data_IF_801728741995
#
_entry.id   IF_801728741995
#
_cell.length_a   1.000
_cell.length_b   1.000
_cell.length_c   1.000
_cell.angle_alpha   90.00
_cell.angle_beta   90.00
_cell.angle_gamma   90.00
#
_symmetry.space_group_name_H-M   'P 1'
#
loop_
_entity.id
_entity.type
_entity.pdbx_description
1 polymer ?
#
# COMPACT_ATOMS: atom_id res chain seq x y z
N UNK A 1 -37.48 -85.77 -28.59
CA UNK A 1 -38.44 -85.71 -27.63
C UNK A 1 -37.31 -85.40 -25.96
N UNK A 2 -38.14 -84.13 -25.46
CA UNK A 2 -37.17 -83.41 -24.50
C UNK A 2 -37.11 -84.55 -23.16
N UNK A 3 -35.74 -83.93 -22.68
CA UNK A 3 -35.39 -84.05 -20.99
C UNK A 3 -33.75 -83.38 -20.58
N UNK A 4 -34.39 -81.96 -20.73
CA UNK A 4 -34.65 -81.52 -19.42
C UNK A 4 -33.58 -81.64 -18.23
N UNK A 5 -32.26 -80.74 -17.85
CA UNK A 5 -31.65 -80.77 -16.62
C UNK A 5 -32.64 -80.49 -15.48
N UNK A 6 -32.04 -80.97 -14.28
CA UNK A 6 -31.75 -80.58 -12.92
C UNK A 6 -30.73 -79.99 -12.35
N UNK A 7 -30.88 -79.00 -12.22
CA UNK A 7 -30.34 -78.05 -10.94
C UNK A 7 -30.19 -78.57 -9.85
N UNK A 8 -28.39 -78.77 -9.37
CA UNK A 8 -27.98 -78.89 -7.39
C UNK A 8 -26.64 -78.22 -7.57
N UNK A 9 -26.36 -77.81 -6.79
CA UNK A 9 -26.56 -76.93 -5.78
C UNK A 9 -25.26 -76.10 -5.31
N UNK A 10 -25.46 -74.80 -4.77
CA UNK A 10 -26.02 -73.92 -3.65
C UNK A 10 -25.04 -74.37 -2.84
N UNK A 11 -23.28 -74.06 -3.32
CA UNK A 11 -22.86 -74.18 -1.68
C UNK A 11 -21.71 -73.00 -1.37
N UNK A 12 -22.31 -71.76 -0.72
CA UNK A 12 -21.47 -71.27 0.27
C UNK A 12 -20.21 -70.21 -0.44
N UNK A 13 -20.43 -69.00 -0.14
CA UNK A 13 -19.54 -67.67 0.27
C UNK A 13 -20.41 -67.02 0.97
N UNK A 14 -20.66 -67.18 2.13
CA UNK A 14 -21.04 -66.15 3.03
C UNK A 14 -19.72 -65.32 3.18
N UNK A 15 -20.76 -63.78 3.43
CA UNK A 15 -19.66 -62.64 4.71
C UNK A 15 -18.06 -62.63 4.53
N UNK A 16 -17.78 -61.70 3.48
CA UNK A 16 -16.85 -60.54 3.71
C UNK A 16 -17.18 -59.56 3.73
N UNK A 17 -18.26 -58.75 4.14
CA UNK A 17 -18.94 -57.53 4.06
C UNK A 17 -18.67 -56.92 6.12
N UNK A 18 -17.83 -57.54 6.40
CA UNK A 18 -17.52 -56.51 7.90
C UNK A 18 -17.48 -55.34 7.14
N UNK A 19 -18.21 -54.39 7.13
CA UNK A 19 -18.45 -53.27 7.67
C UNK A 19 -17.63 -52.73 8.56
N UNK A 20 -16.34 -52.32 8.56
CA UNK A 20 -15.36 -51.69 9.23
C UNK A 20 -16.08 -50.07 9.81
N UNK A 21 -17.01 -50.05 10.26
CA UNK A 21 -17.73 -48.57 10.71
C UNK A 21 -17.94 -48.38 11.62
N UNK A 22 -16.33 -48.25 12.28
CA UNK A 22 -16.27 -47.81 14.00
C UNK A 22 -16.25 -46.61 13.81
N UNK A 23 -16.55 -45.93 14.96
CA UNK A 23 -16.88 -44.62 15.15
C UNK A 23 -15.42 -43.45 14.43
N UNK A 24 -16.38 -42.31 13.56
CA UNK A 24 -15.15 -41.90 12.88
C UNK A 24 -14.29 -40.95 13.84
N UNK A 25 -12.80 -40.97 13.77
CA UNK A 25 -12.23 -40.19 14.52
C UNK A 25 -12.01 -38.44 14.09
N UNK A 26 -12.02 -37.72 15.28
CA UNK A 26 -12.49 -36.11 14.38
C UNK A 26 -11.15 -35.92 13.27
N UNK A 27 -10.60 -36.19 12.93
CA UNK A 27 -10.04 -36.15 11.57
C UNK A 27 -10.63 -36.73 10.60
N UNK A 28 -10.68 -38.03 10.62
CA UNK A 28 -11.73 -38.59 9.76
C UNK A 28 -12.75 -37.29 9.32
N UNK A 29 -13.48 -37.09 10.51
CA UNK A 29 -14.79 -36.15 10.56
C UNK A 29 -14.31 -35.39 9.70
N UNK A 30 -13.40 -34.02 10.20
CA UNK A 30 -13.14 -33.37 9.80
C UNK A 30 -12.35 -33.14 8.06
N UNK A 31 -11.71 -34.53 7.46
CA UNK A 31 -11.59 -34.53 6.16
C UNK A 31 -12.66 -34.75 5.64
N UNK A 32 -14.05 -35.78 5.90
CA UNK A 32 -15.04 -35.77 5.01
C UNK A 32 -15.88 -34.80 4.63
N UNK A 33 -15.99 -33.96 5.66
CA UNK A 33 -16.54 -32.81 5.54
C UNK A 33 -16.06 -31.67 5.10
N UNK A 34 -14.91 -31.24 4.81
CA UNK A 34 -14.37 -30.35 4.07
C UNK A 34 -14.03 -30.93 2.86
N UNK A 35 -14.03 -31.97 2.15
CA UNK A 35 -14.07 -32.90 0.77
C UNK A 35 -15.63 -33.39 0.58
N UNK A 36 -16.43 -32.84 1.19
CA UNK A 36 -18.08 -32.91 0.85
C UNK A 36 -18.10 -30.98 0.56
N UNK A 37 -17.88 -29.93 1.48
CA UNK A 37 -17.88 -28.79 0.94
C UNK A 37 -17.06 -28.63 -0.22
N UNK A 38 -15.56 -29.07 -0.48
CA UNK A 38 -15.09 -28.94 -1.73
C UNK A 38 -15.61 -29.78 -3.27
N UNK A 39 -16.46 -30.36 -2.79
CA UNK A 39 -17.43 -31.27 -4.03
C UNK A 39 -18.89 -30.40 -4.37
N UNK A 40 -19.33 -29.59 -3.26
CA UNK A 40 -20.57 -29.39 -2.66
C UNK A 40 -21.27 -30.39 -2.74
N UNK A 41 -20.77 -31.29 -1.89
CA UNK A 41 -21.68 -32.77 -1.64
C UNK A 41 -22.59 -32.08 0.02
N UNK A 42 -23.75 -31.68 -0.64
CA UNK A 42 -24.71 -31.11 0.56
C UNK A 42 -24.99 -32.59 1.60
N UNK A 43 -25.06 -33.56 1.13
CA UNK A 43 -25.80 -34.48 1.65
C UNK A 43 -24.22 -34.96 2.82
N UNK A 44 -23.08 -35.13 2.03
CA UNK A 44 -21.79 -35.35 3.31
C UNK A 44 -21.79 -33.53 4.28
N UNK A 45 -22.21 -32.90 4.16
CA UNK A 45 -21.69 -31.43 4.54
C UNK A 45 -22.44 -31.46 5.66
N UNK A 46 -24.15 -31.92 5.55
CA UNK A 46 -25.20 -31.89 6.71
C UNK A 46 -25.06 -33.24 7.45
N UNK A 47 -24.34 -34.44 6.67
CA UNK A 47 -24.07 -35.54 7.82
C UNK A 47 -22.81 -35.74 8.19
N UNK A 48 -22.13 -34.58 8.26
CA UNK A 48 -21.24 -34.25 9.04
C UNK A 48 -20.50 -33.02 9.68
N UNK A 49 -21.38 -32.43 10.17
CA UNK A 49 -21.74 -31.10 10.55
C UNK A 49 -22.71 -31.31 11.90
N UNK A 50 -22.88 -30.41 12.51
CA UNK A 50 -24.21 -30.12 13.24
C UNK A 50 -25.30 -29.26 12.86
N UNK A 51 -25.08 -29.18 11.63
CA UNK A 51 -26.03 -28.66 10.43
C UNK A 51 -27.50 -29.39 10.69
N UNK A 52 -28.46 -28.92 10.65
CA UNK A 52 -29.93 -29.89 10.97
C UNK A 52 -30.28 -30.08 9.49
N UNK A 53 -30.20 -29.37 8.40
CA UNK A 53 -30.36 -29.14 7.14
C UNK A 53 -29.58 -28.28 6.57
N UNK A 54 -29.73 -27.66 4.99
CA UNK A 54 -28.70 -26.97 4.01
C UNK A 54 -29.36 -25.90 4.18
N UNK A 55 -30.05 -25.38 4.61
CA UNK A 55 -30.46 -23.83 4.86
C UNK A 55 -29.59 -23.46 5.48
N UNK A 56 -29.29 -23.74 6.42
CA UNK A 56 -28.17 -23.79 7.81
C UNK A 56 -26.46 -22.93 6.87
N UNK A 57 -26.29 -23.40 5.85
CA UNK A 57 -25.17 -23.77 5.33
C UNK A 57 -24.78 -22.41 4.00
N UNK A 58 -23.91 -21.45 5.10
CA UNK A 58 -23.84 -20.57 3.94
C UNK A 58 -22.79 -20.20 3.08
N UNK A 59 -22.36 -21.51 3.20
CA UNK A 59 -20.58 -22.05 2.53
C UNK A 59 -19.60 -21.15 3.01
N UNK A 60 -19.59 -20.36 4.13
CA UNK A 60 -18.86 -19.50 5.16
C UNK A 60 -18.62 -18.58 4.57
N UNK A 61 -19.69 -18.19 3.78
CA UNK A 61 -19.80 -16.81 3.29
C UNK A 61 -18.85 -16.52 1.18
N UNK A 62 -18.00 -17.70 1.33
CA UNK A 62 -17.40 -17.51 0.14
C UNK A 62 -18.14 -18.57 -0.81
N UNK A 63 -17.62 -18.05 -2.41
CA UNK A 63 -18.55 -18.26 -3.56
C UNK A 63 -17.77 -19.38 -3.64
N UNK A 64 -16.32 -19.77 -3.77
CA UNK A 64 -15.54 -20.68 -4.46
C UNK A 64 -15.47 -21.86 -3.53
N UNK A 65 -15.50 -22.70 -3.68
CA UNK A 65 -14.36 -23.76 -3.06
C UNK A 65 -13.55 -24.53 -4.26
N UNK A 66 -13.87 -24.34 -5.51
CA UNK A 66 -12.54 -24.77 -6.45
C UNK A 66 -11.19 -24.99 -6.18
N UNK A 67 -10.51 -25.80 -6.30
CA UNK A 67 -8.87 -25.47 -6.36
C UNK A 67 -8.54 -25.14 -5.21
N UNK A 68 -9.15 -25.21 -3.63
CA UNK A 68 -9.00 -24.79 -2.66
C UNK A 68 -8.01 -25.96 -2.06
N UNK A 69 -6.75 -26.23 -1.68
CA UNK A 69 -6.21 -27.29 -1.00
C UNK A 69 -6.20 -26.83 0.72
N UNK A 70 -6.48 -28.43 1.43
CA UNK A 70 -6.63 -27.78 2.61
C UNK A 70 -5.60 -29.27 3.30
N UNK A 71 -4.60 -28.26 4.23
CA UNK A 71 -4.39 -29.39 4.67
C UNK A 71 -4.55 -29.00 6.81
N UNK A 72 -3.82 -30.25 7.20
CA UNK A 72 -4.05 -29.92 8.70
C UNK A 72 -2.93 -30.51 9.17
N UNK A 73 -3.20 -29.38 10.67
CA UNK A 73 -2.10 -28.86 11.49
C UNK A 73 -2.56 -29.74 12.84
N UNK A 74 -1.91 -29.06 13.82
CA UNK A 74 -2.24 -29.40 15.35
C UNK A 74 -3.96 -30.77 15.54
N UNK A 75 -3.73 -31.40 16.34
CA UNK A 75 -5.21 -31.94 16.54
C UNK A 75 -5.26 -31.88 18.27
N UNK A 76 -5.80 -31.25 18.76
CA UNK A 76 -5.99 -31.32 20.55
C UNK A 76 -7.75 -31.85 20.50
N UNK A 77 -7.73 -33.24 21.27
CA UNK A 77 -8.88 -33.88 21.32
C UNK A 77 -9.46 -33.70 22.62
N UNK A 78 -10.29 -33.32 23.63
CA UNK A 78 -11.03 -34.00 24.47
C UNK A 78 -11.89 -34.69 24.72
N UNK A 79 -12.68 -34.97 25.95
CA UNK A 79 -13.43 -35.73 25.97
C UNK A 79 -14.88 -35.83 25.16
N UNK A 80 -15.13 -34.08 25.13
CA UNK A 80 -16.69 -33.51 24.23
C UNK A 80 -16.42 -32.98 23.36
N UNK A 81 -15.06 -32.23 22.93
CA UNK A 81 -14.61 -31.23 22.18
C UNK A 81 -13.51 -31.96 21.41
N UNK A 82 -12.99 -31.63 19.96
CA UNK A 82 -11.90 -31.47 19.49
C UNK A 82 -11.93 -30.20 18.23
N UNK A 83 -10.26 -30.25 18.09
CA UNK A 83 -9.79 -28.85 17.43
C UNK A 83 -8.79 -29.43 16.49
N UNK A 84 -9.02 -29.08 15.45
CA UNK A 84 -7.85 -29.28 14.25
C UNK A 84 -7.66 -28.09 13.68
N UNK A 85 -6.42 -28.00 13.04
CA UNK A 85 -5.83 -26.49 12.75
C UNK A 85 -5.88 -26.79 11.50
N UNK A 86 -6.46 -26.18 10.73
CA UNK A 86 -6.94 -26.23 9.26
C UNK A 86 -6.50 -24.84 8.41
N UNK A 87 -5.22 -25.45 7.26
CA UNK A 87 -4.90 -24.39 6.85
C UNK A 87 -5.52 -24.75 5.30
N UNK A 88 -6.14 -23.40 4.58
CA UNK A 88 -6.77 -23.55 3.57
C UNK A 88 -5.75 -22.87 2.66
N UNK A 89 -5.19 -23.28 1.55
CA UNK A 89 -4.32 -22.83 0.44
C UNK A 89 -4.59 -22.73 -0.74
N UNK A 90 -4.37 -21.62 -1.29
CA UNK A 90 -5.27 -20.98 -3.08
C UNK A 90 -3.72 -21.20 -3.73
N UNK A 91 -3.44 -22.29 -4.57
CA UNK A 91 -2.42 -22.29 -5.40
C UNK A 91 -2.08 -21.28 -6.63
N UNK A 92 -3.42 -20.71 -7.01
CA UNK A 92 -3.22 -19.42 -7.86
C UNK A 92 -2.54 -17.81 -7.09
N UNK A 93 -2.78 -18.24 -5.39
CA UNK A 93 -3.24 -17.08 -4.72
C UNK A 93 -2.06 -17.60 -3.67
N UNK A 94 -1.01 -17.80 -3.41
CA UNK A 94 -0.30 -18.38 -2.42
C UNK A 94 0.07 -17.51 -1.26
N UNK A 95 -0.08 -16.30 -1.33
CA UNK A 95 -0.45 -15.12 0.03
C UNK A 95 -1.55 -15.53 0.28
N UNK A 96 -2.56 -15.86 0.06
CA UNK A 96 -3.77 -15.63 0.41
C UNK A 96 -4.36 -16.96 1.51
N UNK A 97 -2.80 -17.63 2.21
CA UNK A 97 -3.24 -18.72 2.85
C UNK A 97 -3.24 -18.31 3.70
N UNK A 98 -4.84 -18.83 3.97
CA UNK A 98 -5.82 -18.71 5.16
C UNK A 98 -5.80 -20.12 6.81
N UNK A 99 -5.35 -19.67 8.03
CA UNK A 99 -4.96 -20.79 8.85
C UNK A 99 -6.03 -20.65 10.14
N UNK A 100 -6.94 -21.57 10.15
CA UNK A 100 -7.75 -21.32 11.32
C UNK A 100 -8.36 -22.67 12.15
N UNK A 101 -9.18 -22.95 13.16
CA UNK A 101 -9.58 -24.09 13.65
C UNK A 101 -10.87 -24.72 13.29
N UNK A 102 -11.13 -26.20 12.49
CA UNK A 102 -11.92 -26.77 12.97
C UNK A 102 -12.58 -27.15 14.35
N UNK A 103 -13.61 -26.67 14.69
CA UNK A 103 -13.93 -27.48 16.23
C UNK A 103 -14.85 -28.56 15.64
N UNK A 104 -15.02 -29.51 16.43
CA UNK A 104 -15.88 -30.44 16.33
C UNK A 104 -16.43 -30.99 17.77
N UNK A 105 -17.47 -31.22 17.98
CA UNK A 105 -18.11 -31.83 19.39
C UNK A 105 -18.36 -33.26 19.26
N UNK A 106 -18.71 -33.83 19.96
CA UNK A 106 -18.95 -35.21 20.37
C UNK A 106 -20.70 -35.43 20.30
N UNK A 107 -21.54 -35.95 19.83
CA UNK A 107 -23.03 -36.21 19.56
C UNK A 107 -23.34 -37.68 19.55
N UNK A 108 -23.95 -37.91 20.90
CA UNK A 108 -24.06 -39.32 21.05
C UNK A 108 -22.31 -39.98 20.81
N UNK A 109 -22.61 -41.28 19.97
CA UNK A 109 -21.16 -42.01 19.74
C UNK A 109 -20.30 -41.18 18.32
N UNK A 110 -20.48 -39.86 17.81
CA UNK A 110 -20.32 -39.41 16.52
C UNK A 110 -19.78 -38.31 16.98
N UNK A 111 -18.30 -38.19 16.53
CA UNK A 111 -18.14 -36.29 15.58
C UNK A 111 -18.48 -36.05 14.77
N UNK A 112 -18.60 -34.79 15.16
CA UNK A 112 -19.27 -33.77 14.25
C UNK A 112 -18.65 -32.32 14.19
N UNK A 113 -18.75 -31.55 12.92
CA UNK A 113 -18.16 -30.18 12.93
C UNK A 113 -18.97 -28.96 13.56
N UNK A 114 -18.88 -28.77 14.65
CA UNK A 114 -19.26 -27.31 14.61
C UNK A 114 -19.60 -26.77 13.50
N UNK A 115 -20.65 -26.48 13.23
CA UNK A 115 -20.38 -25.73 11.55
C UNK A 115 -20.59 -24.46 12.25
N UNK A 116 -21.61 -23.85 13.42
CA UNK A 116 -21.32 -22.12 13.55
C UNK A 116 -19.97 -21.50 14.02
N UNK A 117 -19.54 -22.69 14.76
CA UNK A 117 -18.02 -21.93 15.89
C UNK A 117 -16.69 -21.89 14.71
N UNK A 118 -16.92 -22.75 13.49
CA UNK A 118 -15.68 -23.14 12.58
C UNK A 118 -16.23 -22.01 11.65
N UNK A 119 -17.38 -21.42 11.50
CA UNK A 119 -17.66 -20.36 10.42
C UNK A 119 -17.66 -19.26 11.07
N UNK A 120 -18.29 -19.00 12.57
CA UNK A 120 -17.30 -17.79 12.98
C UNK A 120 -15.39 -17.61 13.22
N UNK A 121 -14.86 -18.65 13.38
CA UNK A 121 -13.79 -19.17 13.42
C UNK A 121 -12.87 -18.38 11.81
N UNK A 122 -13.19 -18.88 10.85
CA UNK A 122 -13.40 -18.86 9.08
C UNK A 122 -13.27 -17.35 9.19
N UNK A 123 -14.21 -17.06 9.61
CA UNK A 123 -14.74 -15.41 8.77
C UNK A 123 -13.81 -14.29 9.79
N UNK A 124 -13.82 -14.89 10.87
CA UNK A 124 -12.71 -13.81 11.95
C UNK A 124 -11.43 -14.07 11.48
N UNK A 125 -10.60 -15.35 10.98
CA UNK A 125 -8.95 -15.40 10.24
C UNK A 125 -9.69 -14.30 9.05
N UNK A 126 -10.57 -14.68 7.97
CA UNK A 126 -10.40 -13.66 6.78
C UNK A 126 -10.67 -12.25 6.85
N UNK A 127 -10.75 -11.83 7.66
CA UNK A 127 -11.56 -10.48 7.84
C UNK A 127 -9.84 -9.86 8.57
N UNK A 128 -9.19 -10.76 9.46
CA UNK A 128 -8.02 -10.09 9.60
C UNK A 128 -7.23 -10.01 8.61
N UNK A 129 -7.08 -11.29 8.03
CA UNK A 129 -5.93 -11.20 6.67
C UNK A 129 -6.38 -10.30 5.56
N UNK A 130 -7.69 -9.79 5.31
CA UNK A 130 -8.05 -8.88 4.89
C UNK A 130 -7.08 -7.23 4.86
N UNK A 131 -7.65 -7.30 6.79
CA UNK A 131 -6.86 -6.28 7.07
C UNK A 131 -5.38 -6.00 6.78
N UNK A 132 -4.45 -7.15 7.25
CA UNK A 132 -3.01 -7.22 6.78
C UNK A 132 -2.73 -6.88 5.20
N UNK A 133 -3.26 -7.42 4.50
CA UNK A 133 -3.11 -6.78 3.23
C UNK A 133 -3.46 -5.50 2.77
N UNK A 134 -4.79 -5.36 3.16
CA UNK A 134 -4.68 -3.48 2.98
C UNK A 134 -3.82 -2.41 3.64
N UNK A 135 -3.53 -3.23 4.77
CA UNK A 135 -2.52 -2.41 5.19
C UNK A 135 -0.81 -2.07 4.56
N UNK A 136 -0.75 -3.33 3.96
CA UNK A 136 0.06 -3.99 2.99
C UNK A 136 0.68 -3.51 1.88
N UNK A 137 -0.68 -3.13 1.29
CA UNK A 137 -1.39 -2.59 0.27
C UNK A 137 -1.09 -0.91 0.06
N UNK A 138 -1.60 -0.36 1.30
CA UNK A 138 -1.33 1.23 1.67
C UNK A 138 0.28 1.41 1.83
N UNK A 139 0.80 0.48 2.61
CA UNK A 139 2.01 0.39 2.60
C UNK A 139 3.20 0.70 1.16
N UNK A 140 2.96 -0.30 0.64
CA UNK A 140 3.04 -0.49 -0.83
C UNK A 140 2.95 1.01 -1.80
N UNK A 141 1.75 1.14 -1.81
CA UNK A 141 1.20 2.43 -2.21
C UNK A 141 1.89 4.17 -2.09
N UNK A 142 1.81 3.78 -0.58
CA UNK A 142 2.67 4.76 0.06
C UNK A 142 4.10 4.93 -0.28
N UNK A 143 4.86 3.68 -0.53
CA UNK A 143 6.30 3.48 -0.73
C UNK A 143 6.44 3.94 -2.22
N UNK A 144 5.58 3.57 -3.06
CA UNK A 144 5.70 3.59 -4.73
C UNK A 144 5.68 5.14 -5.00
N UNK A 145 4.56 5.91 -4.37
CA UNK A 145 3.95 7.47 -4.45
C UNK A 145 5.19 8.10 -3.71
N UNK A 146 6.28 7.60 -3.00
CA UNK A 146 7.63 8.22 -2.70
C UNK A 146 8.40 8.28 -3.50
N UNK A 147 8.67 7.10 -4.06
CA UNK A 147 10.10 6.31 -5.10
C UNK A 147 9.40 7.47 -6.36
N UNK A 148 8.23 7.39 -6.14
CA UNK A 148 8.46 8.59 -8.03
C UNK A 148 8.26 10.11 -7.54
N UNK A 149 7.40 10.34 -6.45
CA UNK A 149 7.79 11.70 -6.27
C UNK A 149 9.22 12.48 -5.89
N UNK A 150 9.85 11.52 -5.02
CA UNK A 150 11.12 11.58 -4.82
C UNK A 150 11.81 12.18 -6.04
N UNK A 151 11.63 10.69 -7.55
CA UNK A 151 12.50 10.63 -9.09
C UNK A 151 12.02 12.15 -9.35
N UNK A 152 10.90 12.50 -9.80
CA UNK A 152 10.19 13.58 -10.31
C UNK A 152 11.18 14.93 -9.56
N UNK A 153 10.68 15.03 -8.31
CA UNK A 153 11.73 16.30 -7.85
C UNK A 153 13.36 16.14 -8.12
N UNK A 154 13.87 14.90 -7.83
CA UNK A 154 15.14 15.07 -8.26
C UNK A 154 15.76 15.70 -9.69
N UNK A 155 14.67 15.51 -10.95
CA UNK A 155 15.15 15.65 -12.03
C UNK A 155 14.59 17.19 -12.38
N UNK A 156 13.46 17.92 -11.17
CA UNK A 156 13.31 19.02 -11.02
C UNK A 156 14.27 19.99 -10.54
N UNK A 157 14.67 19.81 -9.28
CA UNK A 157 15.74 20.03 -8.95
C UNK A 157 17.10 20.17 -9.78
N UNK A 158 17.78 19.26 -10.42
CA UNK A 158 18.60 19.09 -11.35
C UNK A 158 19.00 20.47 -12.75
N UNK A 159 17.40 20.27 -12.76
CA UNK A 159 17.33 21.22 -13.94
C UNK A 159 17.46 22.55 -13.21
N UNK A 160 16.78 22.72 -12.10
CA UNK A 160 16.87 24.40 -11.68
C UNK A 160 18.35 24.71 -11.38
N UNK A 161 19.04 23.41 -10.98
CA UNK A 161 21.00 23.86 -10.69
C UNK A 161 21.23 24.50 -12.17
N UNK A 162 20.78 24.17 -12.65
CA UNK A 162 21.38 24.64 -14.43
C UNK A 162 20.93 25.50 -14.67
N UNK A 163 19.66 25.84 -14.32
CA UNK A 163 18.91 27.40 -14.63
C UNK A 163 19.78 28.21 -13.73
N UNK A 164 20.38 27.82 -12.62
CA UNK A 164 20.95 28.72 -11.52
C UNK A 164 22.48 29.28 -11.92
N UNK A 165 22.87 27.83 -12.56
CA UNK A 165 24.32 27.76 -13.50
C UNK A 165 24.52 29.22 -14.67
N UNK A 166 23.02 29.10 -15.49
CA UNK A 166 22.50 30.21 -16.72
C UNK A 166 22.62 31.31 -16.12
N UNK A 167 21.55 31.93 -15.37
CA UNK A 167 21.21 32.97 -14.54
C UNK A 167 22.70 33.60 -14.24
N UNK A 168 23.26 32.75 -13.52
CA UNK A 168 25.14 33.00 -12.97
C UNK A 168 25.52 33.56 -14.00
N UNK A 169 25.50 33.08 -15.26
CA UNK A 169 26.57 33.72 -16.11
C UNK A 169 25.94 35.27 -17.07
N UNK A 170 24.68 35.55 -16.48
CA UNK A 170 23.79 36.75 -17.17
C UNK A 170 23.80 37.80 -16.14
N UNK A 171 24.73 37.71 -14.65
CA UNK A 171 24.65 38.74 -14.60
C UNK A 171 25.92 39.22 -13.66
N UNK A 172 26.05 40.62 -14.30
CA UNK A 172 27.15 41.54 -14.11
C UNK A 172 26.50 42.86 -13.61
N UNK A 173 27.57 42.55 -12.77
CA UNK A 173 27.40 43.75 -11.32
C UNK A 173 25.94 44.41 -10.94
N UNK A 174 24.74 44.16 -11.05
CA UNK A 174 23.45 44.87 -10.28
C UNK A 174 23.19 43.60 -9.80
N UNK A 175 23.45 42.84 -9.09
CA UNK A 175 22.72 41.28 -8.45
C UNK A 175 23.25 40.87 -6.61
N UNK A 176 23.70 41.86 -6.42
CA UNK A 176 24.21 42.06 -5.06
C UNK A 176 22.82 41.80 -4.17
N UNK A 177 22.35 42.87 -4.25
CA UNK A 177 20.96 42.42 -3.52
C UNK A 177 20.43 41.38 -3.55
N UNK A 178 20.10 40.89 -4.34
CA UNK A 178 19.64 39.83 -5.03
C UNK A 178 19.96 38.09 -4.48
N UNK A 179 21.26 38.32 -4.72
CA UNK A 179 22.66 37.44 -4.09
C UNK A 179 22.55 37.41 -2.68
N UNK A 180 22.12 38.15 -1.77
CA UNK A 180 22.46 38.50 -0.32
C UNK A 180 21.04 37.92 -0.10
N UNK A 181 19.75 38.61 -0.62
CA UNK A 181 18.47 38.25 -0.15
C UNK A 181 18.56 36.85 -0.20
N UNK A 182 18.90 35.88 -1.04
CA UNK A 182 18.55 34.13 -1.43
C UNK A 182 19.54 33.45 -0.78
N UNK A 183 20.80 34.38 -0.74
CA UNK A 183 21.72 33.96 -0.04
C UNK A 183 21.38 33.51 1.59
N UNK A 184 21.10 34.39 2.05
CA UNK A 184 20.31 34.62 3.70
C UNK A 184 19.13 33.51 4.05
N UNK A 185 18.00 33.49 3.05
CA UNK A 185 16.98 32.46 3.06
C UNK A 185 17.20 31.31 2.93
N UNK A 186 18.85 30.96 1.96
CA UNK A 186 19.24 29.13 1.88
C UNK A 186 19.59 28.92 3.06
N UNK A 187 20.37 30.04 3.80
CA UNK A 187 21.44 29.81 4.83
C UNK A 187 20.20 29.35 6.03
N UNK A 188 19.25 30.30 6.85
CA UNK A 188 17.94 29.95 7.47
C UNK A 188 17.69 28.50 6.90
N UNK A 189 17.37 28.08 5.89
CA UNK A 189 16.44 27.24 5.51
C UNK A 189 17.83 25.79 6.25
N UNK A 190 18.62 26.12 5.10
CA UNK A 190 20.15 25.38 5.16
C UNK A 190 20.22 24.61 6.87
N UNK A 191 20.36 25.57 7.52
CA UNK A 191 20.10 25.47 9.32
C UNK A 191 18.72 24.53 10.12
N UNK A 192 17.86 25.10 9.13
CA UNK A 192 16.73 24.47 10.11
C UNK A 192 16.71 23.27 9.55
N UNK A 193 16.97 23.01 8.29
CA UNK A 193 16.79 21.31 7.79
C UNK A 193 18.53 20.45 9.08
N UNK A 194 19.41 21.37 8.61
CA UNK A 194 20.37 20.31 9.76
C UNK A 194 19.94 20.43 11.34
N UNK A 195 19.99 21.50 12.12
CA UNK A 195 19.22 21.39 13.15
C UNK A 195 17.74 20.13 13.01
N UNK A 196 16.76 20.29 12.33
CA UNK A 196 16.10 19.23 11.82
C UNK A 196 16.74 17.58 12.51
N UNK A 197 17.73 17.15 11.62
CA UNK A 197 18.34 16.17 11.75
C UNK A 197 19.10 15.39 12.57
N UNK A 198 19.46 16.67 13.49
CA UNK A 198 20.29 16.85 14.40
C UNK A 198 19.20 16.26 16.03
N UNK A 199 18.40 17.01 15.94
CA UNK A 199 17.07 16.62 16.49
C UNK A 199 16.34 14.80 16.71
N UNK A 200 16.69 15.04 15.60
CA UNK A 200 15.96 13.05 15.24
C UNK A 200 17.00 12.65 15.08
N UNK A 201 18.40 12.34 15.61
CA UNK A 201 19.40 11.81 15.54
C UNK A 201 19.41 12.05 16.81
N UNK A 202 19.37 12.61 17.99
CA UNK A 202 19.66 12.66 19.22
C UNK A 202 18.18 11.95 19.85
N UNK A 203 17.13 11.99 19.23
CA UNK A 203 15.92 11.19 19.81
C UNK A 203 16.15 10.20 19.75
N UNK A 204 16.27 9.13 18.72
CA UNK A 204 16.29 8.30 17.79
C UNK A 204 17.55 7.19 18.35
N UNK A 205 18.33 8.11 18.51
CA UNK A 205 19.95 7.42 18.32
C UNK A 205 20.34 6.33 19.10
N UNK A 206 19.43 5.39 20.02
CA UNK A 206 19.21 4.39 20.49
C UNK A 206 18.98 3.40 20.06
N UNK A 207 17.76 3.57 19.17
CA UNK A 207 17.32 2.96 18.24
C UNK A 207 17.82 2.78 16.15
N UNK A 208 18.96 3.31 16.33
CA UNK A 208 19.41 3.90 15.13
C UNK A 208 20.05 2.67 14.91
N UNK A 209 20.32 2.26 13.78
CA UNK A 209 22.29 1.98 13.60
C UNK A 209 23.06 2.31 13.20
N UNK A 210 24.41 1.93 13.94
CA UNK A 210 25.74 2.77 13.22
C UNK A 210 25.59 3.23 12.47
N UNK A 211 25.36 2.98 11.01
CA UNK A 211 25.37 2.94 9.94
C UNK A 211 24.53 4.31 9.11
N UNK A 212 23.29 4.09 9.50
CA UNK A 212 22.49 5.14 9.91
C UNK A 212 22.87 6.68 10.71
N UNK A 213 23.67 6.53 11.33
CA UNK A 213 23.46 7.42 12.51
C UNK A 213 25.11 8.15 11.58
N UNK A 214 25.69 7.51 11.18
CA UNK A 214 27.33 7.51 10.80
C UNK A 214 26.72 9.35 8.76
N UNK A 215 25.64 8.68 8.70
CA UNK A 215 25.60 9.14 7.46
C UNK A 215 24.75 10.48 7.72
N UNK A 216 23.80 10.28 9.16
CA UNK A 216 22.92 11.73 9.60
C UNK A 216 24.12 12.35 9.95
N UNK A 217 25.20 12.21 10.80
CA UNK A 217 26.58 12.99 10.97
C UNK A 217 26.75 13.43 9.97
N UNK A 218 27.29 12.79 8.98
CA UNK A 218 27.90 13.54 8.05
C UNK A 218 26.79 14.77 7.20
N UNK A 219 26.18 14.07 6.96
CA UNK A 219 24.57 14.77 6.23
C UNK A 219 24.65 16.38 7.20
N UNK A 220 24.30 16.27 8.68
CA UNK A 220 24.80 17.54 9.28
C UNK A 220 25.62 18.66 9.23
N UNK A 221 27.19 17.65 9.08
CA UNK A 221 28.45 18.46 9.01
C UNK A 221 28.33 18.99 7.61
N UNK A 222 28.08 18.18 6.36
CA UNK A 222 27.89 18.98 5.01
C UNK A 222 27.22 20.17 5.40
N UNK A 223 25.84 20.15 5.70
CA UNK A 223 24.89 21.38 5.80
C UNK A 223 25.14 22.56 7.04
N UNK A 224 26.30 22.20 8.09
CA UNK A 224 26.72 23.27 8.70
C UNK A 224 27.96 23.70 7.67
N UNK A 225 28.56 23.97 7.48
CA UNK A 225 30.04 23.73 5.91
C UNK A 225 29.38 24.35 4.88
N UNK A 226 28.40 24.37 3.97
CA UNK A 226 27.51 24.76 3.29
C UNK A 226 26.69 26.55 3.91
N UNK A 227 26.06 25.84 5.33
CA UNK A 227 25.02 27.41 6.01
C UNK A 227 26.75 28.51 6.29
N UNK A 228 27.99 27.79 6.39
CA UNK A 228 28.53 28.66 6.94
C UNK A 228 29.03 29.25 5.51
N UNK A 229 29.31 28.76 4.72
CA UNK A 229 29.46 29.50 3.25
C UNK A 229 28.46 30.41 2.94
N UNK A 230 27.48 30.52 3.06
CA UNK A 230 26.21 31.24 2.97
C UNK A 230 26.40 32.44 3.45
N UNK A 231 26.88 32.52 4.89
CA UNK A 231 27.18 33.71 5.81
C UNK A 231 27.65 34.89 4.79
N UNK A 232 28.54 34.94 3.65
CA UNK A 232 29.01 35.78 2.86
C UNK A 232 28.48 35.48 1.47
N UNK A 233 27.25 35.58 0.83
CA UNK A 233 26.66 35.06 -0.46
C UNK A 233 27.07 35.24 -1.74
N UNK A 234 27.38 34.87 -2.72
CA UNK A 234 28.30 34.45 -3.63
C UNK A 234 27.65 33.58 -5.09
N UNK A 235 27.60 34.02 -5.85
CA UNK A 235 26.32 33.11 -7.09
C UNK A 235 27.46 31.77 -6.69
N UNK A 236 28.40 31.61 -6.70
CA UNK A 236 29.00 30.04 -6.27
C UNK A 236 29.17 29.57 -4.99
N UNK A 237 28.97 30.19 -3.96
CA UNK A 237 28.57 29.52 -2.46
C UNK A 237 27.16 29.08 -2.45
N UNK A 238 26.05 29.76 -3.26
CA UNK A 238 24.53 29.49 -3.76
C UNK A 238 24.33 28.46 -4.14
N UNK A 239 25.53 28.24 -5.33
CA UNK A 239 25.44 26.92 -6.44
C UNK A 239 25.99 25.94 -5.81
N UNK A 240 27.38 25.97 -4.66
CA UNK A 240 27.89 24.92 -4.21
C UNK A 240 26.93 24.51 -2.87
N UNK A 241 25.93 25.42 -2.42
CA UNK A 241 25.20 24.98 -1.47
C UNK A 241 23.77 24.43 -1.88
N UNK A 242 23.53 24.54 -3.12
CA UNK A 242 22.07 24.00 -3.69
C UNK A 242 22.88 22.33 -3.87
N UNK A 243 23.78 22.18 -4.39
CA UNK A 243 24.38 21.05 -4.72
C UNK A 243 24.69 20.18 -3.27
N UNK A 244 25.24 20.46 -2.26
CA UNK A 244 25.22 19.92 -1.32
C UNK A 244 23.89 20.08 -0.51
N UNK A 245 23.01 20.15 -0.38
CA UNK A 245 21.29 20.03 -0.59
C UNK A 245 20.93 18.98 -0.90
N UNK A 246 21.26 18.49 -2.02
CA UNK A 246 20.84 17.70 -2.66
C UNK A 246 21.51 16.69 -2.63
N UNK A 247 22.52 16.42 -2.36
CA UNK A 247 23.37 15.54 -1.73
C UNK A 247 22.87 14.90 -0.58
N UNK A 248 23.25 15.76 0.35
CA UNK A 248 21.95 15.62 1.42
C UNK A 248 20.79 15.03 1.44
N UNK A 249 19.65 15.25 0.87
CA UNK A 249 18.78 14.39 0.68
C UNK A 249 18.46 13.17 -0.11
N UNK A 250 19.39 12.62 -1.26
CA UNK A 250 19.84 11.52 -1.39
C UNK A 250 20.53 10.69 -0.60
N UNK A 251 21.37 11.28 0.38
CA UNK A 251 21.50 10.35 1.76
C UNK A 251 20.59 10.01 2.79
N UNK A 252 19.99 11.25 3.05
CA UNK A 252 18.34 10.89 4.05
C UNK A 252 17.41 9.89 3.37
N UNK A 253 17.49 10.05 2.42
CA UNK A 253 16.50 9.19 1.50
C UNK A 253 16.42 7.98 1.65
N UNK A 254 18.24 7.65 1.96
CA UNK A 254 18.89 5.98 1.82
C UNK A 254 18.17 5.46 3.12
N UNK A 255 18.00 6.36 4.24
CA UNK A 255 17.99 5.51 5.30
C UNK A 255 16.95 5.33 5.85
N UNK A 256 17.24 3.68 6.31
CA UNK A 256 16.19 2.88 6.59
C UNK A 256 15.54 2.57 8.05
N UNK A 257 14.26 2.64 8.43
CA UNK A 257 13.82 3.01 9.38
C UNK A 257 12.46 3.14 9.92
N UNK A 258 11.70 2.86 10.62
CA UNK A 258 10.52 3.16 10.67
C UNK A 258 10.42 4.70 12.14
N UNK A 259 11.63 5.07 12.77
CA UNK A 259 11.67 5.53 13.68
C UNK A 259 11.81 7.22 12.93
N UNK A 260 12.36 7.31 11.93
CA UNK A 260 12.73 8.48 10.77
C UNK A 260 11.03 8.71 10.42
N UNK A 261 10.04 8.27 9.93
CA UNK A 261 8.93 8.53 9.20
C UNK A 261 8.63 9.44 9.34
N UNK A 262 8.03 10.00 10.74
CA UNK A 262 7.62 11.01 10.98
C UNK A 262 8.54 12.68 10.92
N UNK A 263 9.66 12.24 10.25
CA UNK A 263 11.01 13.47 10.41
C UNK A 263 10.89 13.59 8.47
N UNK A 264 11.08 12.57 8.04
CA UNK A 264 10.72 12.07 6.44
C UNK A 264 10.16 12.80 5.92
N UNK A 265 8.91 12.76 6.64
CA UNK A 265 7.34 13.62 6.06
C UNK A 265 7.73 15.12 6.43
N UNK A 266 8.67 15.48 7.22
CA UNK A 266 8.65 16.87 7.72
C UNK A 266 9.53 17.60 6.71
N UNK A 267 10.74 16.45 6.37
CA UNK A 267 11.99 17.12 5.12
C UNK A 267 11.60 17.18 4.09
N UNK A 268 10.26 16.34 3.61
CA UNK A 268 9.65 16.74 2.44
C UNK A 268 8.75 17.99 2.16
N UNK A 269 8.32 18.47 3.46
CA UNK A 269 7.27 19.62 3.51
C UNK A 269 8.36 20.75 3.36
N UNK A 270 9.10 20.62 4.13
CA UNK A 270 10.41 21.67 4.10
C UNK A 270 11.10 21.96 2.32
N UNK A 271 11.24 20.42 1.73
CA UNK A 271 11.72 20.56 0.28
C UNK A 271 10.68 21.49 -0.49
N UNK A 272 9.75 21.19 -0.44
CA UNK A 272 8.59 22.06 -1.42
C UNK A 272 8.80 23.14 -0.98
N UNK A 273 8.96 23.78 0.20
CA UNK A 273 8.27 25.09 0.56
C UNK A 273 9.86 25.68 0.22
N UNK A 274 11.23 25.33 0.12
CA UNK A 274 12.72 25.67 -0.27
C UNK A 274 12.27 25.79 -1.95
N UNK A 275 11.72 25.25 -3.07
CA UNK A 275 11.60 24.82 -4.17
C UNK A 275 10.52 26.13 -4.19
N UNK A 276 9.43 26.22 -3.83
CA UNK A 276 8.53 27.52 -4.00
C UNK A 276 9.08 28.54 -4.14
N UNK A 277 9.66 29.03 -2.58
CA UNK A 277 10.48 30.01 -2.63
C UNK A 277 11.72 30.53 -3.37
N UNK A 278 12.11 29.48 -4.26
CA UNK A 278 13.48 29.42 -4.92
C UNK A 278 12.91 30.27 -6.20
N UNK A 279 11.52 29.53 -6.96
CA UNK A 279 10.30 29.56 -7.86
C UNK A 279 10.19 31.54 -7.59
N UNK A 280 10.30 31.68 -6.86
CA UNK A 280 9.56 33.24 -6.62
C UNK A 280 10.79 34.59 -6.68
N UNK A 281 12.27 33.97 -6.27
CA UNK A 281 13.04 34.68 -6.17
C UNK A 281 13.99 34.73 -7.59
N UNK A 282 13.54 33.64 -8.53
CA UNK A 282 14.34 33.60 -9.95
C UNK A 282 13.45 34.15 -11.06
N UNK A 283 12.23 34.23 -10.66
CA UNK A 283 10.92 34.91 -11.49
C UNK A 283 11.68 36.37 -11.82
N UNK A 284 11.62 36.91 -13.11
CA UNK A 284 11.91 38.18 -13.39
C UNK A 284 10.98 39.02 -12.54
N UNK A 285 11.33 40.36 -12.01
CA UNK A 285 10.78 41.56 -11.79
C UNK A 285 9.21 41.96 -12.90
N UNK A 286 8.15 42.19 -12.03
CA UNK A 286 7.04 42.37 -12.74
C UNK A 286 7.77 43.97 -13.38
N UNK A 287 7.54 43.87 -14.83
CA UNK A 287 7.67 45.31 -15.82
C UNK A 287 7.29 46.30 -15.32
N UNK A 288 7.86 47.05 -14.61
CA UNK A 288 7.92 48.66 -14.13
C UNK A 288 6.87 49.44 -15.53
N UNK A 289 6.14 50.06 -14.47
CA UNK A 289 4.63 50.13 -15.52
C UNK A 289 5.12 51.67 -16.35
N UNK A 290 6.24 52.13 -16.62
CA UNK A 290 6.64 52.78 -17.84
C UNK A 290 6.76 51.72 -19.24
N UNK A 291 7.07 50.35 -19.25
CA UNK A 291 7.22 49.64 -20.34
C UNK A 291 5.73 48.91 -21.12
N UNK A 292 4.52 49.41 -20.34
CA UNK A 292 3.54 48.87 -20.87
C UNK A 292 2.50 49.07 -22.97
N UNK A 293 3.82 50.15 -23.19
CA UNK A 293 3.78 50.52 -24.45
C UNK A 293 4.16 49.80 -25.51
N UNK A 294 5.21 48.57 -24.97
CA UNK A 294 5.78 48.03 -26.25
C UNK A 294 5.07 46.06 -26.37
N UNK A 295 3.82 45.92 -25.30
CA UNK A 295 3.58 44.71 -25.50
C UNK A 295 2.24 44.32 -25.78
N UNK A 296 2.16 44.32 -27.17
CA UNK A 296 0.92 43.64 -28.16
C UNK A 296 1.21 42.75 -28.21
N UNK A 297 -0.55 41.67 -27.65
CA UNK A 297 -0.64 40.00 -27.80
C UNK A 297 -1.31 39.88 -29.12
N UNK A 298 -0.02 38.71 -29.13
CA UNK A 298 -0.33 38.35 -30.95
C UNK A 298 -1.73 37.16 -30.58
N UNK A 299 -2.65 37.66 -31.50
CA UNK A 299 -3.89 37.14 -31.21
C UNK A 299 -3.72 35.77 -32.26
N UNK A 300 -3.39 34.51 -31.66
CA UNK A 300 -3.47 32.78 -32.51
C UNK A 300 -4.75 33.41 -33.17
N UNK A 301 -4.68 32.84 -34.48
CA UNK A 301 -5.86 32.68 -35.61
C UNK A 301 -6.16 31.05 -35.07
N UNK A 302 -7.38 31.03 -34.42
CA UNK A 302 -8.20 29.24 -34.35
C UNK A 302 -8.89 29.24 -35.88
N UNK A 303 -8.37 28.49 -36.81
CA UNK A 303 -8.91 27.94 -37.61
C UNK A 303 -9.50 26.93 -37.31
N UNK A 304 -11.61 27.61 -37.15
CA UNK A 304 -12.53 26.66 -37.17
C UNK A 304 -13.44 26.65 -38.67
N UNK A 305 -13.73 25.06 -38.67
CA UNK A 305 -14.24 24.87 -40.15
C UNK A 305 -14.32 23.14 -40.46
N UNK A 306 -15.17 22.34 -40.35
CA UNK A 306 -16.54 22.13 -40.58
C UNK A 306 -17.34 20.93 -40.13
N UNK A 307 -18.19 20.58 -39.95
CA UNK A 307 -19.82 21.29 -39.34
C UNK A 307 -20.54 20.51 -38.82
N UNK A 308 -21.43 20.78 -37.75
CA UNK A 308 -23.12 20.00 -38.13
C UNK A 308 -23.76 20.83 -37.40
N UNK A 309 -24.95 21.68 -38.39
CA UNK A 309 -26.17 22.63 -37.69
C UNK A 309 -26.97 21.88 -36.59
N UNK A 310 -27.54 22.63 -35.82
CA UNK A 310 -29.00 22.34 -35.19
C UNK A 310 -29.02 23.14 -34.02
N UNK A 311 -29.57 24.07 -34.10
CA UNK A 311 -31.07 24.61 -33.89
C UNK A 311 -31.54 25.55 -32.19
N UNK A 312 -30.89 26.07 -31.53
CA UNK A 312 -31.48 27.26 -30.82
C UNK A 312 -32.80 26.90 -30.62
N UNK A 313 -32.13 27.25 -29.25
CA UNK A 313 -33.95 27.40 -27.79
C UNK A 313 -33.14 28.80 -27.41
N UNK A 314 -34.12 29.60 -26.75
CA UNK A 314 -33.83 31.17 -26.26
C UNK A 314 -34.02 30.79 -25.00
N UNK A 315 -33.11 32.13 -24.41
CA UNK A 315 -33.23 32.26 -22.75
C UNK A 315 -33.97 34.04 -23.09
N UNK A 316 -34.80 34.06 -22.29
CA UNK A 316 -35.46 35.27 -22.67
C UNK A 316 -36.75 34.42 -20.87
N UNK A 317 -37.06 35.16 -20.16
CA UNK A 317 -36.82 36.24 -19.06
C UNK A 317 -37.16 35.95 -17.62
N UNK A 318 -36.39 36.17 -16.35
CA UNK A 318 -37.02 37.50 -15.60
C UNK A 318 -36.11 38.09 -14.92
N UNK A 319 -35.47 38.56 -14.04
CA UNK A 319 -34.66 39.48 -12.99
C UNK A 319 -35.91 40.21 -12.33
N UNK A 320 -35.81 40.76 -11.26
CA UNK A 320 -34.54 40.91 -10.84
C UNK A 320 -34.59 41.55 -8.88
N UNK A 321 -33.19 41.64 -8.48
CA UNK A 321 -32.79 42.36 -7.00
C UNK A 321 -31.89 42.11 -6.64
N UNK A 322 -30.63 43.08 -6.97
CA UNK A 322 -29.43 43.37 -6.05
C UNK A 322 -28.89 45.00 -6.34
N UNK A 323 -29.25 45.50 -4.86
CA UNK A 323 -28.94 46.38 -4.37
C UNK A 323 -28.09 46.64 -3.27
N UNK A 324 -26.88 46.98 -2.59
CA UNK A 324 -26.21 47.78 -2.77
C UNK A 324 -24.84 46.98 -1.92
#
# INVERSE_FOLDING_TARGET
MKKKIPTIGLTCSLLLLAACGGPKTPQEVTQSFWTAVSRGDVEGIVGHSTLSDIEGYDRFSRDDWENVELSWGKVVIDTTDAEIVTRLSDPEAPDDDLTFSTHLVRQGEQWRVDYTRTADELRARAALEGLVNSVGALGREISSQFGHASRELDANIKSMAEQVRTFSRSLQEDASERVEHYGAELERHIGELADSIERALKEHRDKTTEEDQDILREVVNDLHESNDSLARPTTESIADSSDTLLTAHQRLDTIEGDEFNSYKQRWQDWRAKIQSKMEELLSPPPPERDDMSRWRPVRLLAKNGSGRRRQSRDCRSFGPHCRE
#
